data_IF_210771493298
#
_entry.id   IF_210771493298
#
_cell.length_a   1.000
_cell.length_b   1.000
_cell.length_c   1.000
_cell.angle_alpha   90.00
_cell.angle_beta   90.00
_cell.angle_gamma   90.00
#
_symmetry.space_group_name_H-M   'P 1'
#
loop_
_entity.id
_entity.type
_entity.pdbx_description
1 polymer ?
#
# COMPACT_ATOMS: atom_id res chain seq x y z
N UNK A 1 13.18 -29.88 0.04
CA UNK A 1 12.24 -29.50 -1.25
C UNK A 1 13.58 -29.90 -2.47
N UNK A 2 12.86 -30.46 -3.68
CA UNK A 2 13.58 -30.35 -5.10
C UNK A 2 13.55 -29.60 -6.16
N UNK A 3 14.87 -29.44 -6.61
CA UNK A 3 14.92 -28.18 -7.40
C UNK A 3 16.01 -28.36 -8.87
N UNK A 4 14.59 -28.53 -9.75
CA UNK A 4 15.53 -29.33 -11.09
C UNK A 4 15.36 -28.43 -12.23
N UNK A 5 16.74 -27.99 -12.86
CA UNK A 5 17.01 -26.92 -13.33
C UNK A 5 16.28 -27.58 -15.01
N UNK A 6 15.16 -27.12 -16.29
CA UNK A 6 14.47 -27.42 -17.50
C UNK A 6 14.55 -26.42 -18.40
N UNK A 7 15.36 -26.62 -19.34
CA UNK A 7 14.98 -25.60 -20.83
C UNK A 7 13.61 -26.03 -21.48
N UNK A 8 12.77 -24.94 -21.57
CA UNK A 8 11.68 -25.12 -21.93
C UNK A 8 11.61 -24.25 -22.94
N UNK A 9 11.17 -24.36 -24.20
CA UNK A 9 11.01 -23.53 -25.05
C UNK A 9 9.23 -22.73 -25.00
N UNK A 10 9.58 -21.32 -25.30
CA UNK A 10 8.66 -20.25 -25.50
C UNK A 10 7.17 -21.23 -25.82
N UNK A 11 7.61 -21.66 -27.52
CA UNK A 11 6.26 -22.86 -28.18
C UNK A 11 5.61 -23.44 -27.18
N UNK A 12 6.31 -23.84 -26.30
CA UNK A 12 5.59 -25.08 -25.99
C UNK A 12 4.82 -24.32 -24.11
N UNK A 13 5.74 -23.19 -23.75
CA UNK A 13 5.25 -22.78 -22.35
C UNK A 13 3.42 -22.07 -22.39
N UNK A 14 3.63 -21.29 -24.04
CA UNK A 14 2.57 -20.29 -24.08
C UNK A 14 1.17 -21.53 -24.96
N UNK A 15 1.63 -22.61 -25.04
CA UNK A 15 0.69 -23.72 -25.98
C UNK A 15 -0.41 -23.21 -24.94
N UNK A 16 -1.58 -23.23 -25.51
CA UNK A 16 -2.79 -23.53 -25.21
C UNK A 16 -3.49 -22.39 -24.25
N UNK A 17 -2.20 -20.55 -24.32
CA UNK A 17 -2.34 -19.80 -23.50
C UNK A 17 -4.32 -19.14 -23.27
N UNK A 18 -4.55 -18.92 -22.11
CA UNK A 18 -6.02 -18.64 -21.78
C UNK A 18 -5.82 -17.75 -20.21
N UNK A 19 -6.32 -16.06 -20.96
CA UNK A 19 -6.23 -15.22 -20.14
C UNK A 19 -7.90 -15.24 -19.70
N UNK A 20 -8.35 -15.57 -18.66
CA UNK A 20 -9.56 -15.53 -18.03
C UNK A 20 -9.39 -14.33 -16.74
N UNK A 21 -9.51 -13.22 -16.80
CA UNK A 21 -9.22 -12.42 -16.14
C UNK A 21 -9.88 -12.53 -14.53
N UNK A 22 -10.70 -12.83 -14.54
CA UNK A 22 -11.37 -13.85 -13.34
C UNK A 22 -11.02 -15.29 -12.62
N UNK A 23 -11.04 -15.81 -13.70
CA UNK A 23 -10.51 -17.27 -13.63
C UNK A 23 -9.17 -17.58 -13.36
N UNK A 24 -8.21 -16.54 -13.40
CA UNK A 24 -6.76 -16.65 -13.53
C UNK A 24 -6.36 -17.38 -14.99
N UNK A 25 -4.46 -17.58 -14.88
CA UNK A 25 -3.94 -17.26 -16.05
C UNK A 25 -3.52 -18.87 -16.59
N UNK A 26 -3.59 -19.38 -17.51
CA UNK A 26 -3.36 -20.58 -17.80
C UNK A 26 -2.61 -20.83 -18.69
N UNK A 27 -2.03 -21.93 -19.35
CA UNK A 27 -0.60 -21.89 -20.38
C UNK A 27 -0.05 -23.51 -20.60
N UNK A 28 0.36 -23.68 -20.85
CA UNK A 28 1.30 -25.46 -21.75
C UNK A 28 0.44 -26.40 -21.77
N UNK A 29 -0.59 -26.09 -22.46
CA UNK A 29 -1.63 -27.42 -22.67
C UNK A 29 -2.51 -27.42 -21.46
N UNK A 30 -2.88 -25.91 -20.36
CA UNK A 30 -3.46 -25.99 -19.58
C UNK A 30 -3.39 -27.00 -18.32
N UNK A 31 -1.41 -27.42 -18.68
CA UNK A 31 -1.24 -27.99 -17.35
C UNK A 31 0.08 -26.83 -16.43
N UNK A 32 0.21 -25.77 -16.52
CA UNK A 32 0.72 -24.48 -15.88
C UNK A 32 -0.36 -23.56 -15.32
N UNK A 33 -0.74 -23.27 -14.47
CA UNK A 33 -1.33 -22.06 -13.52
C UNK A 33 -0.23 -20.73 -13.79
N UNK A 34 -0.09 -19.75 -14.27
CA UNK A 34 0.42 -19.11 -14.81
C UNK A 34 0.09 -17.59 -13.45
N UNK A 35 -1.41 -17.76 -12.96
CA UNK A 35 -1.22 -16.72 -12.27
C UNK A 35 -2.71 -17.65 -11.67
N UNK A 36 -2.64 -18.15 -10.44
CA UNK A 36 -3.99 -18.72 -9.66
C UNK A 36 -4.38 -17.42 -8.91
N UNK A 37 -5.89 -17.67 -8.48
CA UNK A 37 -6.74 -16.44 -8.56
C UNK A 37 -6.12 -16.16 -7.17
N UNK A 38 -5.50 -16.13 -5.87
CA UNK A 38 -4.96 -15.08 -5.11
C UNK A 38 -3.34 -14.72 -5.23
N UNK A 39 -2.98 -15.32 -6.25
CA UNK A 39 -1.79 -14.25 -6.94
C UNK A 39 -2.00 -12.63 -7.50
N UNK A 40 -1.47 -11.59 -6.95
CA UNK A 40 -1.38 -10.30 -7.97
C UNK A 40 -1.59 -10.76 -8.81
N UNK A 41 -2.60 -9.12 -9.69
CA UNK A 41 -2.56 -9.29 -10.59
C UNK A 41 -1.30 -9.06 -12.03
N UNK A 42 -1.41 -9.14 -13.12
CA UNK A 42 -0.68 -8.39 -14.12
C UNK A 42 0.18 -6.73 -13.39
N UNK A 43 0.72 -6.25 -13.40
CA UNK A 43 1.21 -5.09 -12.60
C UNK A 43 3.10 -4.58 -13.51
N UNK A 44 3.54 -5.08 -14.20
CA UNK A 44 4.13 -4.79 -15.47
C UNK A 44 3.60 -3.51 -15.75
N UNK A 45 4.76 -2.28 -16.17
CA UNK A 45 4.15 -1.26 -17.00
C UNK A 45 4.15 -1.77 -18.31
N UNK A 46 4.03 -0.95 -19.62
CA UNK A 46 4.11 -1.16 -20.72
C UNK A 46 6.14 -1.64 -20.85
N UNK A 47 6.49 -0.44 -20.62
CA UNK A 47 8.06 -0.82 -20.89
C UNK A 47 8.66 -1.60 -20.10
N UNK A 48 8.41 -2.34 -19.15
CA UNK A 48 8.64 -3.00 -18.54
C UNK A 48 8.29 -4.64 -19.29
N UNK A 49 7.16 -4.83 -19.92
CA UNK A 49 7.19 -6.25 -20.53
C UNK A 49 7.20 -5.89 -21.65
N UNK A 50 7.62 -4.73 -22.49
CA UNK A 50 8.45 -4.42 -23.73
C UNK A 50 9.82 -5.22 -23.77
N UNK A 51 10.48 -4.87 -22.54
CA UNK A 51 12.27 -5.10 -22.51
C UNK A 51 12.08 -6.85 -22.03
N UNK A 52 11.21 -7.94 -21.75
CA UNK A 52 10.78 -9.06 -21.80
C UNK A 52 11.20 -9.37 -23.07
N UNK A 53 10.44 -8.62 -24.28
CA UNK A 53 10.71 -9.31 -25.62
C UNK A 53 11.62 -9.00 -26.12
N UNK A 54 11.96 -7.86 -25.91
CA UNK A 54 13.32 -7.37 -26.25
C UNK A 54 14.40 -7.85 -25.86
N UNK A 55 14.36 -8.73 -24.79
CA UNK A 55 15.60 -9.47 -24.01
C UNK A 55 15.76 -10.65 -25.22
N UNK A 56 14.55 -11.65 -25.08
CA UNK A 56 14.04 -12.45 -26.23
C UNK A 56 14.54 -12.29 -27.30
N UNK A 57 14.37 -11.63 -28.19
CA UNK A 57 14.88 -10.66 -29.55
C UNK A 57 16.09 -10.26 -29.56
N UNK A 58 16.79 -10.24 -28.93
CA UNK A 58 18.14 -9.59 -28.78
C UNK A 58 18.99 -11.45 -28.43
N UNK A 59 18.14 -12.85 -27.86
CA UNK A 59 18.66 -13.72 -27.27
C UNK A 59 19.71 -13.35 -26.19
N UNK A 60 18.99 -12.43 -25.54
CA UNK A 60 20.16 -12.20 -23.91
C UNK A 60 19.00 -13.12 -23.32
N UNK A 61 19.71 -13.22 -21.83
CA UNK A 61 19.46 -14.41 -20.84
C UNK A 61 18.46 -13.40 -20.28
N UNK A 62 17.08 -14.06 -20.06
CA UNK A 62 15.68 -13.67 -19.13
C UNK A 62 16.62 -14.06 -17.91
N UNK A 63 15.95 -13.83 -17.19
CA UNK A 63 16.25 -14.80 -15.46
C UNK A 63 15.86 -15.56 -15.13
N UNK A 64 16.11 -16.51 -14.76
CA UNK A 64 15.49 -17.63 -14.42
C UNK A 64 13.97 -17.87 -13.87
N UNK A 65 12.76 -18.60 -13.79
CA UNK A 65 11.52 -19.12 -14.04
C UNK A 65 11.84 -19.80 -12.83
N UNK A 66 10.67 -20.30 -11.72
CA UNK A 66 10.89 -21.44 -10.98
C UNK A 66 9.07 -21.81 -10.62
N UNK A 67 8.71 -22.90 -10.91
CA UNK A 67 6.97 -23.50 -11.21
C UNK A 67 7.57 -24.68 -10.22
N UNK A 68 6.13 -24.42 -9.25
CA UNK A 68 5.95 -25.51 -8.11
C UNK A 68 5.19 -26.43 -8.86
N UNK A 69 5.44 -27.78 -8.88
CA UNK A 69 4.87 -28.87 -9.17
C UNK A 69 3.50 -29.32 -8.44
N UNK A 70 2.50 -29.46 -8.53
CA UNK A 70 1.56 -29.58 -7.52
C UNK A 70 1.00 -31.69 -7.87
N UNK A 71 0.43 -31.67 -6.81
CA UNK A 71 -0.31 -33.00 -6.05
C UNK A 71 -0.58 -33.75 -7.50
N UNK A 72 -1.45 -32.98 -8.34
CA UNK A 72 -2.10 -32.97 -9.54
C UNK A 72 -1.32 -33.21 -10.88
N UNK A 73 0.27 -33.09 -10.77
CA UNK A 73 1.10 -33.73 -11.85
C UNK A 73 1.02 -31.96 -12.43
N UNK A 74 0.66 -31.11 -12.22
CA UNK A 74 0.35 -29.87 -12.92
C UNK A 74 1.59 -28.92 -12.34
N UNK A 75 1.82 -27.59 -13.00
CA UNK A 75 2.54 -27.13 -12.32
C UNK A 75 1.69 -25.73 -12.33
N UNK A 76 2.72 -24.74 -10.91
CA UNK A 76 1.82 -23.63 -10.66
C UNK A 76 3.35 -22.40 -10.69
N UNK A 77 3.02 -21.41 -11.04
CA UNK A 77 4.34 -20.33 -11.21
C UNK A 77 4.37 -20.35 -9.77
N UNK A 78 6.10 -19.67 -9.09
CA UNK A 78 6.42 -19.36 -7.91
C UNK A 78 6.94 -18.02 -8.90
N UNK A 79 7.84 -18.06 -9.08
CA UNK A 79 8.25 -17.27 -10.16
C UNK A 79 8.71 -16.32 -11.62
N UNK A 80 8.49 -15.20 -11.88
CA UNK A 80 8.04 -15.47 -13.51
C UNK A 80 7.56 -15.45 -14.07
N UNK A 81 5.70 -14.71 -12.85
CA UNK A 81 4.53 -14.61 -13.41
C UNK A 81 4.37 -13.44 -14.78
N UNK A 82 5.23 -12.39 -14.39
CA UNK A 82 4.98 -11.18 -14.97
C UNK A 82 5.57 -11.06 -16.52
N UNK A 83 6.75 -11.72 -16.63
CA UNK A 83 7.66 -12.28 -17.81
C UNK A 83 6.80 -13.46 -18.53
N UNK A 84 6.30 -14.38 -17.88
CA UNK A 84 5.51 -15.37 -18.45
C UNK A 84 3.99 -14.81 -19.16
N UNK A 85 3.26 -14.33 -18.53
CA UNK A 85 2.24 -13.64 -19.07
C UNK A 85 2.80 -12.39 -20.12
N UNK A 86 4.10 -11.45 -20.16
CA UNK A 86 4.51 -10.62 -20.80
C UNK A 86 4.80 -11.38 -22.80
N UNK A 87 5.51 -12.66 -22.45
CA UNK A 87 5.79 -13.49 -23.24
C UNK A 87 4.12 -14.15 -24.26
N UNK A 88 2.90 -14.67 -23.20
CA UNK A 88 2.36 -15.01 -23.57
C UNK A 88 1.02 -13.96 -24.45
N UNK A 89 1.31 -12.63 -23.79
CA UNK A 89 0.28 -11.46 -24.42
C UNK A 89 0.98 -11.05 -25.42
N UNK A 90 2.35 -11.53 -25.85
CA UNK A 90 2.66 -10.77 -27.32
C UNK A 90 2.73 -11.73 -28.18
N UNK A 91 2.91 -13.15 -28.29
CA UNK A 91 2.42 -13.89 -28.82
C UNK A 91 0.96 -14.45 -29.24
N UNK A 92 -0.06 -14.00 -28.01
CA UNK A 92 -1.18 -14.01 -28.54
C UNK A 92 -1.80 -12.30 -29.55
N UNK A 93 -0.68 -11.43 -29.45
CA UNK A 93 -1.19 -10.60 -29.99
C UNK A 93 -1.80 -9.36 -29.21
N UNK A 94 -1.78 -9.22 -28.31
CA UNK A 94 -2.53 -8.44 -27.12
C UNK A 94 -1.81 -6.68 -27.16
N UNK A 95 -0.70 -6.95 -27.44
CA UNK A 95 0.24 -5.33 -27.78
C UNK A 95 1.39 -5.33 -29.12
N UNK A 96 1.65 -4.31 -29.35
CA UNK A 96 2.78 -4.24 -30.54
C UNK A 96 4.02 -3.61 -29.81
N UNK A 97 5.26 -3.77 -30.52
CA UNK A 97 6.49 -3.01 -29.59
C UNK A 97 7.58 -2.70 -30.51
N UNK A 98 8.29 -1.91 -30.40
CA UNK A 98 9.35 -1.83 -31.86
C UNK A 98 9.99 -3.02 -31.90
N UNK A 99 10.02 -3.54 -32.98
CA UNK A 99 10.70 -4.30 -33.49
C UNK A 99 11.68 -4.00 -35.11
N UNK A 100 12.63 -3.65 -34.62
CA UNK A 100 13.69 -3.88 -35.83
C UNK A 100 13.10 -2.56 -36.18
N UNK A 101 12.80 -1.21 -35.76
CA UNK A 101 12.84 -0.16 -36.44
C UNK A 101 11.11 0.19 -37.02
N UNK A 102 10.54 -0.50 -36.33
CA UNK A 102 8.80 -0.60 -37.14
C UNK A 102 8.16 -0.93 -35.74
N UNK A 103 6.89 -0.75 -35.57
CA UNK A 103 6.11 -0.85 -34.53
C UNK A 103 5.90 -2.85 -34.93
N UNK A 104 5.46 -3.38 -34.42
CA UNK A 104 4.87 -4.29 -34.79
C UNK A 104 4.38 -5.50 -33.73
N UNK A 105 3.26 -6.17 -33.97
CA UNK A 105 2.56 -7.35 -33.05
C UNK A 105 3.38 -8.42 -33.32
N UNK A 106 2.83 -9.85 -32.66
CA UNK A 106 3.70 -10.94 -33.65
C UNK A 106 3.11 -11.44 -34.50
N UNK A 107 1.79 -11.36 -35.11
CA UNK A 107 1.23 -11.94 -35.81
C UNK A 107 1.81 -11.09 -37.32
N UNK A 108 2.70 -9.41 -37.25
CA UNK A 108 3.12 -8.98 -38.40
C UNK A 108 4.74 -8.77 -38.56
N UNK A 109 4.88 -9.73 -37.64
CA UNK A 109 6.57 -10.43 -37.63
C UNK A 109 6.55 -11.83 -38.88
N UNK A 110 7.95 -11.60 -39.64
CA UNK A 110 8.25 -12.37 -40.43
C UNK A 110 8.04 -14.09 -39.77
N UNK A 111 8.68 -14.64 -40.72
CA UNK A 111 8.42 -16.42 -40.21
C UNK A 111 9.86 -16.61 -39.30
N UNK A 112 11.00 -16.21 -40.03
CA UNK A 112 12.62 -15.99 -38.65
C UNK A 112 12.01 -15.66 -37.71
N UNK A 113 11.51 -14.33 -37.50
CA UNK A 113 10.87 -13.35 -36.45
C UNK A 113 10.63 -13.95 -35.50
N UNK A 114 9.03 -14.47 -36.18
CA UNK A 114 8.62 -15.46 -34.92
C UNK A 114 9.30 -16.61 -34.32
N UNK A 115 9.99 -17.55 -35.31
CA UNK A 115 10.46 -18.96 -35.01
C UNK A 115 11.49 -18.13 -33.66
N UNK A 116 12.24 -16.83 -34.51
CA UNK A 116 13.33 -16.79 -32.93
C UNK A 116 12.98 -16.22 -31.39
N UNK A 117 11.89 -15.91 -31.74
CA UNK A 117 11.01 -16.04 -30.52
C UNK A 117 10.62 -17.45 -29.91
N UNK A 118 9.84 -17.85 -30.69
CA UNK A 118 9.22 -19.39 -30.70
C UNK A 118 10.20 -20.50 -30.15
N UNK A 119 11.33 -20.69 -30.58
CA UNK A 119 12.32 -21.40 -30.07
C UNK A 119 13.41 -20.99 -28.91
N UNK A 120 13.08 -19.38 -28.55
CA UNK A 120 13.89 -19.63 -27.20
C UNK A 120 13.67 -20.40 -25.74
N UNK A 121 14.78 -20.49 -25.55
CA UNK A 121 14.68 -21.59 -24.55
C UNK A 121 14.71 -20.52 -23.25
N UNK A 122 13.57 -21.07 -22.18
CA UNK A 122 13.02 -20.82 -21.12
C UNK A 122 13.96 -21.52 -20.18
N UNK A 123 15.05 -20.61 -19.05
CA UNK A 123 14.96 -21.69 -18.27
C UNK A 123 14.33 -21.67 -16.61
N UNK A 124 13.80 -22.71 -16.31
CA UNK A 124 12.80 -23.07 -15.57
C UNK A 124 13.27 -23.93 -14.58
N UNK A 125 13.08 -23.81 -13.64
CA UNK A 125 13.37 -24.95 -12.16
C UNK A 125 12.13 -25.28 -12.02
N UNK A 126 11.78 -26.67 -11.95
CA UNK A 126 10.69 -27.20 -11.47
C UNK A 126 11.30 -27.27 -9.74
N UNK A 127 10.10 -27.12 -9.15
CA UNK A 127 10.23 -27.17 -7.31
C UNK A 127 9.04 -28.74 -7.11
N UNK A 128 9.69 -28.79 -6.41
CA UNK A 128 8.77 -30.18 -5.67
C UNK A 128 9.24 -30.48 -4.05
N UNK A 129 8.05 -30.17 -3.36
CA UNK A 129 8.52 -30.26 -1.72
C UNK A 129 7.50 -30.41 -0.79
N UNK A 130 7.01 -30.43 0.65
CA UNK A 130 6.03 -29.86 1.30
C UNK A 130 5.69 -28.03 0.72
N UNK A 131 4.36 -27.76 1.60
CA UNK A 131 4.17 -26.32 1.76
C UNK A 131 4.53 -25.80 2.52
N UNK A 132 5.58 -25.95 3.54
CA UNK A 132 6.73 -25.01 4.41
C UNK A 132 7.67 -24.74 3.28
N UNK A 133 8.29 -25.57 2.80
CA UNK A 133 9.58 -25.70 1.55
C UNK A 133 9.03 -24.77 0.66
N UNK A 134 7.84 -25.02 -0.02
CA UNK A 134 7.28 -23.85 -0.47
C UNK A 134 7.56 -22.29 -0.36
N UNK A 135 6.57 -22.01 0.63
CA UNK A 135 6.39 -21.04 1.29
C UNK A 135 7.81 -20.40 1.36
N UNK A 136 8.69 -20.98 2.80
CA UNK A 136 10.15 -20.70 3.03
C UNK A 136 11.02 -20.44 1.02
N UNK A 137 10.88 -20.68 0.35
CA UNK A 137 11.11 -20.83 -1.12
C UNK A 137 10.54 -19.64 -1.88
N UNK A 138 9.61 -19.17 -1.28
CA UNK A 138 8.70 -18.25 -2.27
C UNK A 138 9.64 -17.10 -1.35
N UNK A 139 9.65 -16.98 -0.12
CA UNK A 139 10.26 -15.60 0.82
C UNK A 139 11.27 -15.26 0.12
N UNK A 140 12.43 -16.82 0.01
CA UNK A 140 13.69 -16.19 -0.82
C UNK A 140 13.64 -15.84 -1.82
N UNK A 141 13.33 -16.03 -2.62
CA UNK A 141 12.69 -15.72 -4.32
C UNK A 141 12.63 -13.90 -4.68
N UNK A 142 11.81 -13.79 -3.69
CA UNK A 142 10.89 -12.48 -3.71
C UNK A 142 12.37 -11.47 -3.24
N UNK A 143 13.43 -12.01 -2.53
CA UNK A 143 14.12 -11.07 -2.39
C UNK A 143 15.12 -10.38 -3.82
N UNK A 144 15.08 -11.26 -4.74
CA UNK A 144 15.58 -10.89 -5.85
C UNK A 144 15.11 -10.42 -7.06
N UNK A 145 13.61 -10.24 -6.94
CA UNK A 145 12.77 -9.76 -8.11
C UNK A 145 12.42 -8.92 -7.44
N UNK A 146 10.67 -8.53 -8.46
CA UNK A 146 10.09 -7.58 -7.98
C UNK A 146 9.56 -7.41 -6.74
N UNK A 147 9.80 -7.04 -5.90
CA UNK A 147 9.15 -7.06 -4.37
C UNK A 147 8.21 -7.48 -4.59
N UNK A 148 7.24 -8.42 -3.82
CA UNK A 148 5.81 -8.50 -3.33
C UNK A 148 5.95 -7.86 -2.37
N UNK A 149 4.63 -6.68 -2.42
CA UNK A 149 3.96 -6.14 -1.18
C UNK A 149 3.64 -6.66 0.07
N UNK A 150 3.99 -6.29 1.39
CA UNK A 150 3.43 -7.12 2.06
C UNK A 150 2.04 -8.29 2.35
N UNK A 151 1.13 -7.58 1.72
CA UNK A 151 -0.25 -8.13 1.56
C UNK A 151 -0.15 -9.29 0.17
N UNK A 152 0.46 -9.12 -0.74
CA UNK A 152 0.71 -10.27 -1.74
C UNK A 152 1.37 -11.45 -0.97
N UNK A 153 2.49 -11.21 0.09
CA UNK A 153 3.18 -12.48 1.18
C UNK A 153 1.90 -13.26 2.06
N UNK A 154 1.38 -12.08 2.58
CA UNK A 154 0.04 -13.03 3.57
C UNK A 154 -0.59 -13.78 2.41
N UNK A 155 -0.95 -13.91 1.58
CA UNK A 155 -2.07 -13.93 0.48
C UNK A 155 -1.37 -15.72 0.32
N UNK A 156 -0.23 -15.96 -0.14
CA UNK A 156 0.15 -16.99 -0.22
C UNK A 156 0.25 -18.09 0.69
N UNK A 157 0.08 -17.27 1.85
CA UNK A 157 0.47 -18.16 3.22
C UNK A 157 -1.12 -18.52 3.63
N UNK A 158 -2.59 -17.50 3.36
CA UNK A 158 -3.73 -17.45 3.82
C UNK A 158 -4.55 -17.83 2.44
N UNK A 159 -4.47 -19.00 1.80
CA UNK A 159 -5.17 -19.17 0.73
C UNK A 159 -6.68 -19.92 0.67
N UNK A 160 -7.15 -19.83 0.27
CA UNK A 160 -9.01 -20.23 0.18
C UNK A 160 -9.96 -19.35 -0.58
N UNK A 161 -10.83 -19.88 -0.39
CA UNK A 161 -12.09 -19.64 -1.03
C UNK A 161 -12.48 -17.88 0.19
N UNK A 162 -12.19 -17.54 1.32
CA UNK A 162 -12.26 -16.58 1.48
C UNK A 162 -11.20 -15.25 0.80
N UNK A 163 -10.09 -15.90 0.66
CA UNK A 163 -8.79 -14.35 0.51
C UNK A 163 -9.96 -14.42 -1.59
N UNK A 164 -10.19 -15.34 -1.85
CA UNK A 164 -10.53 -15.71 -3.36
C UNK A 164 -11.68 -14.54 -3.41
N UNK A 165 -12.46 -14.89 -2.70
CA UNK A 165 -13.88 -13.50 -2.97
C UNK A 165 -13.35 -12.34 -2.18
N UNK A 166 -12.29 -11.92 -1.18
CA UNK A 166 -12.21 -10.90 -0.52
C UNK A 166 -11.34 -10.04 -2.01
N UNK A 167 -10.66 -10.86 -2.74
CA UNK A 167 -9.75 -10.50 -3.84
C UNK A 167 -10.28 -9.73 -5.09
N UNK A 168 -11.48 -10.29 -5.00
CA UNK A 168 -12.65 -9.95 -5.89
C UNK A 168 -13.00 -8.44 -5.81
N UNK A 169 -13.20 -8.41 -4.28
CA UNK A 169 -14.03 -7.10 -3.85
C UNK A 169 -12.66 -6.04 -4.06
N UNK A 170 -11.60 -5.95 -3.24
CA UNK A 170 -10.80 -5.19 -3.17
C UNK A 170 -8.95 -5.14 -3.88
N UNK A 171 -8.60 -6.26 -4.86
CA UNK A 171 -7.56 -6.36 -5.66
C UNK A 171 -7.54 -6.25 -6.97
N UNK A 172 -9.18 -6.10 -7.73
CA UNK A 172 -8.78 -5.78 -9.28
C UNK A 172 -8.70 -4.47 -9.12
N UNK A 173 -8.32 -4.02 -10.85
CA UNK A 173 -8.45 -3.00 -11.58
C UNK A 173 -10.38 -2.50 -11.14
N UNK A 174 -10.31 -1.59 -10.82
CA UNK A 174 -11.50 -0.46 -10.95
C UNK A 174 -12.62 -1.81 -9.90
N UNK A 175 -11.41 -2.67 -8.94
CA UNK A 175 -12.84 -3.29 -7.89
C UNK A 175 -13.84 -2.49 -6.83
N UNK A 176 -14.92 -3.20 -6.74
CA UNK A 176 -15.97 -2.29 -5.69
C UNK A 176 -15.44 -1.47 -4.71
N UNK A 177 -14.45 -2.22 -3.99
CA UNK A 177 -13.61 -1.25 -2.93
C UNK A 177 -12.72 -0.12 -3.47
N UNK A 178 -12.48 -0.26 -4.26
CA UNK A 178 -11.89 1.41 -5.44
C UNK A 178 -12.87 2.08 -5.46
N UNK A 179 -13.98 1.55 -6.47
CA UNK A 179 -14.72 2.44 -6.82
C UNK A 179 -15.22 3.32 -5.44
N UNK A 180 -15.95 2.67 -4.90
CA UNK A 180 -16.96 2.94 -3.49
C UNK A 180 -16.05 4.00 -2.71
N UNK A 181 -14.79 3.88 -2.54
CA UNK A 181 -13.92 4.50 -1.97
C UNK A 181 -13.61 5.98 -2.87
N UNK A 182 -13.94 6.16 -4.06
CA UNK A 182 -13.48 7.00 -4.93
C UNK A 182 -14.97 7.56 -5.36
N UNK A 183 -15.86 7.11 -4.83
CA UNK A 183 -17.29 7.85 -5.17
C UNK A 183 -17.73 8.97 -4.26
N UNK A 184 -17.47 10.40 -4.81
CA UNK A 184 -17.62 11.43 -4.03
C UNK A 184 -16.22 11.99 -3.61
N UNK A 185 -15.04 11.45 -4.39
CA UNK A 185 -13.72 12.11 -3.80
C UNK A 185 -12.67 10.73 -3.36
N UNK A 186 -11.69 11.07 -3.10
CA UNK A 186 -10.95 9.57 -3.05
C UNK A 186 -10.58 9.53 -1.81
N UNK A 187 -10.87 8.66 -0.72
CA UNK A 187 -11.14 8.40 0.53
C UNK A 187 -9.96 7.52 1.01
N UNK A 188 -9.16 6.90 0.06
CA UNK A 188 -8.18 5.65 0.70
C UNK A 188 -7.24 5.85 -1.02
N UNK A 189 -6.09 6.09 -0.25
CA UNK A 189 -4.31 6.01 -0.94
C UNK A 189 -3.71 4.84 -1.46
N UNK A 190 -3.58 4.14 -2.82
CA UNK A 190 -2.94 2.95 -2.99
C UNK A 190 -3.23 2.10 -4.30
N UNK A 191 -2.45 0.90 -4.17
CA UNK A 191 -3.00 0.31 -5.74
C UNK A 191 -4.13 -0.74 -5.32
N UNK A 192 -5.07 -1.03 -5.59
CA UNK A 192 -5.91 -2.63 -6.09
C UNK A 192 -5.27 -3.48 -6.28
N UNK A 193 -4.74 -3.22 -7.74
CA UNK A 193 -3.86 -4.65 -7.67
C UNK A 193 -2.48 -4.74 -7.20
N UNK A 194 -1.71 -3.81 -6.64
CA UNK A 194 -0.82 -4.51 -5.51
C UNK A 194 -1.61 -4.30 -4.18
N UNK A 195 -2.58 -5.10 -4.21
CA UNK A 195 -3.64 -5.40 -2.60
C UNK A 195 -3.61 -4.24 -1.25
N UNK A 196 -2.74 -3.05 -2.10
CA UNK A 196 -3.09 -1.64 -0.78
C UNK A 196 -4.88 -1.60 -0.24
N UNK A 197 -5.52 -2.04 -0.90
CA UNK A 197 -6.74 -2.12 -0.72
C UNK A 197 -7.15 -2.94 0.28
N UNK A 198 -6.51 -4.32 -0.20
CA UNK A 198 -7.40 -5.21 0.93
C UNK A 198 -6.55 -5.44 2.31
N UNK A 199 -5.40 -4.81 2.19
CA UNK A 199 -4.36 -4.68 3.15
C UNK A 199 -4.86 -3.54 4.24
N UNK A 200 -5.11 -2.31 3.66
CA UNK A 200 -6.16 -0.97 4.34
C UNK A 200 -7.47 -2.10 5.12
N UNK A 201 -8.13 -2.47 4.59
CA UNK A 201 -9.36 -2.75 4.84
C UNK A 201 -8.65 -3.73 6.42
N UNK A 202 -7.89 -5.21 5.89
CA UNK A 202 -7.97 -5.90 7.27
C UNK A 202 -7.02 -4.97 8.20
N UNK A 203 -6.14 -4.51 8.06
CA UNK A 203 -5.77 -3.18 8.95
C UNK A 203 -6.77 -2.63 9.74
N UNK A 204 -7.23 -1.88 9.20
CA UNK A 204 -8.83 -1.12 9.81
C UNK A 204 -9.71 -2.19 10.59
N UNK A 205 -9.75 -3.64 10.59
CA UNK A 205 -10.81 -4.31 10.87
C UNK A 205 -10.41 -5.09 12.18
N UNK A 206 -8.74 -5.50 11.74
CA UNK A 206 -7.97 -5.72 12.94
C UNK A 206 -7.27 -5.56 13.92
N UNK A 207 -7.59 -4.08 13.86
CA UNK A 207 -6.52 -3.12 14.58
C UNK A 207 -4.34 -3.83 14.13
N UNK A 208 -4.59 -3.47 12.97
CA UNK A 208 -3.20 -4.52 12.76
C UNK A 208 -2.62 -5.59 12.31
N UNK A 209 -3.85 -6.58 13.14
CA UNK A 209 -3.57 -8.04 13.34
C UNK A 209 -3.90 -8.97 12.15
N UNK A 210 -3.52 -7.98 11.10
CA UNK A 210 -3.81 -8.89 9.32
C UNK A 210 -3.42 -10.37 9.44
N UNK A 211 -2.80 -10.88 9.94
CA UNK A 211 -2.46 -12.37 9.57
C UNK A 211 -3.04 -13.49 10.68
N UNK A 212 -3.50 -12.65 11.80
CA UNK A 212 -4.65 -13.62 12.48
C UNK A 212 -5.53 -13.26 12.34
N UNK A 213 -6.58 -12.40 11.58
CA UNK A 213 -7.90 -12.13 10.98
C UNK A 213 -7.47 -13.24 9.54
N UNK A 214 -6.96 -12.89 8.58
CA UNK A 214 -6.79 -14.14 7.81
C UNK A 214 -6.74 -15.95 7.74
N UNK A 215 -6.17 -15.65 9.04
CA UNK A 215 -6.18 -17.14 9.47
C UNK A 215 -7.06 -18.02 10.02
N UNK A 216 -7.80 -16.71 11.20
CA UNK A 216 -9.19 -16.94 11.42
C UNK A 216 -10.41 -17.48 10.37
N UNK A 217 -10.17 -16.48 9.25
CA UNK A 217 -11.16 -16.86 8.35
C UNK A 217 -10.70 -17.09 6.99
N UNK A 218 -9.84 -17.84 6.63
CA UNK A 218 -9.33 -18.69 6.06
C UNK A 218 -9.98 -19.76 5.27
N UNK A 219 -10.83 -20.12 5.89
CA UNK A 219 -12.15 -21.19 5.45
C UNK A 219 -13.35 -20.84 5.27
N UNK A 220 -13.45 -19.39 5.75
CA UNK A 220 -14.87 -18.93 5.32
C UNK A 220 -15.08 -19.11 3.56
N UNK A 221 -16.68 -19.27 3.52
CA UNK A 221 -17.22 -19.35 2.02
C UNK A 221 -16.59 -17.85 1.36
N UNK A 222 -16.80 -16.98 1.78
CA UNK A 222 -16.74 -15.48 1.81
C UNK A 222 -16.36 -14.36 2.46
N UNK A 223 -15.93 -13.20 1.50
CA UNK A 223 -15.23 -12.09 2.71
C UNK A 223 -16.58 -11.30 3.14
N UNK A 224 -17.63 -11.84 2.83
CA UNK A 224 -18.91 -10.75 3.19
C UNK A 224 -18.83 -10.07 4.45
N UNK A 225 -18.12 -10.34 5.50
CA UNK A 225 -18.26 -9.57 6.78
C UNK A 225 -17.05 -8.24 6.55
N UNK A 226 -15.75 -8.95 5.98
CA UNK A 226 -14.72 -7.66 5.77
C UNK A 226 -15.12 -6.41 4.85
N UNK A 227 -16.32 -7.23 3.31
CA UNK A 227 -17.00 -6.28 3.05
C UNK A 227 -17.90 -5.16 3.56
N UNK A 228 -18.89 -5.84 4.40
CA UNK A 228 -19.62 -5.00 4.98
C UNK A 228 -18.75 -4.19 6.35
N UNK A 229 -18.38 -4.26 6.35
CA UNK A 229 -17.18 -3.48 7.12
C UNK A 229 -16.74 -2.49 6.71
N UNK A 230 -16.31 -2.99 5.63
CA UNK A 230 -15.58 -1.83 4.46
C UNK A 230 -16.69 -0.65 4.01
N UNK A 231 -17.87 -0.94 3.43
CA UNK A 231 -19.09 -0.32 3.01
C UNK A 231 -19.38 0.78 4.43
N UNK A 232 -19.36 0.34 5.38
CA UNK A 232 -19.68 1.18 6.39
C UNK A 232 -18.84 2.25 7.08
N UNK A 233 -17.81 1.83 6.90
CA UNK A 233 -16.32 2.46 7.15
C UNK A 233 -16.80 3.74 6.03
N UNK A 234 -16.66 3.43 4.70
CA UNK A 234 -17.14 4.96 3.74
C UNK A 234 -18.58 5.30 3.97
N UNK A 235 -19.42 4.69 4.24
CA UNK A 235 -20.92 5.34 4.06
C UNK A 235 -20.37 6.40 5.32
N UNK A 236 -20.18 6.08 6.97
CA UNK A 236 -19.63 6.67 7.86
C UNK A 236 -19.37 7.95 7.73
N UNK A 237 -17.92 8.02 7.29
CA UNK A 237 -17.07 8.88 6.53
C UNK A 237 -17.77 10.19 5.80
N UNK A 238 -18.72 9.68 4.88
CA UNK A 238 -19.54 9.95 3.97
C UNK A 238 -20.61 10.80 4.95
N UNK A 239 -21.12 10.30 5.19
CA UNK A 239 -22.18 11.12 6.28
C UNK A 239 -21.60 11.92 7.59
N UNK A 240 -20.58 11.74 8.02
CA UNK A 240 -20.17 12.69 8.83
C UNK A 240 -19.66 13.68 8.42
N UNK A 241 -18.92 13.74 7.09
CA UNK A 241 -17.71 14.25 6.27
C UNK A 241 -18.44 15.10 4.99
N UNK A 242 -19.53 15.89 4.92
CA UNK A 242 -19.93 16.18 3.81
C UNK A 242 -18.91 16.78 2.55
N UNK A 243 -18.48 16.99 2.67
CA UNK A 243 -17.49 18.08 1.55
C UNK A 243 -15.75 17.67 1.69
N UNK A 244 -15.81 16.77 0.58
CA UNK A 244 -14.64 16.16 0.28
C UNK A 244 -13.55 17.09 -0.09
N UNK A 245 -12.30 16.95 0.44
CA UNK A 245 -11.43 17.47 0.11
C UNK A 245 -9.48 16.36 0.35
N UNK A 246 -8.92 16.67 -0.64
CA UNK A 246 -7.56 15.81 -1.50
C UNK A 246 -7.03 15.39 -0.01
N UNK A 247 -7.14 15.89 0.83
CA UNK A 247 -6.09 15.72 2.33
C UNK A 247 -6.99 14.22 2.99
N UNK A 248 -8.52 14.16 2.43
CA UNK A 248 -9.21 12.64 3.37
C UNK A 248 -8.70 11.62 2.91
N UNK A 249 -7.95 11.66 1.25
CA UNK A 249 -7.21 10.09 0.70
C UNK A 249 -6.26 9.62 1.96
N UNK A 250 -5.58 10.26 3.01
CA UNK A 250 -4.85 9.52 3.72
C UNK A 250 -4.51 9.57 5.21
N UNK A 251 -6.28 9.94 5.63
CA UNK A 251 -6.64 9.63 6.84
C UNK A 251 -7.08 7.92 7.23
N UNK A 252 -6.24 7.86 8.53
CA UNK A 252 -6.96 6.04 9.12
C UNK A 252 -8.78 6.17 8.97
N UNK A 253 -9.43 6.21 8.00
CA UNK A 253 -11.03 6.40 8.64
C UNK A 253 -11.18 5.03 9.26
N UNK A 254 -10.95 4.04 9.12
CA UNK A 254 -11.16 2.90 10.17
C UNK A 254 -10.69 3.06 11.18
N UNK A 255 -9.48 3.48 11.60
CA UNK A 255 -9.34 3.58 13.26
C UNK A 255 -10.81 4.22 13.91
N UNK A 256 -11.16 5.58 13.11
CA UNK A 256 -11.90 6.87 13.69
C UNK A 256 -13.50 5.93 13.37
N UNK A 257 -13.27 5.47 12.20
CA UNK A 257 -15.27 4.51 12.76
C UNK A 257 -14.91 3.35 13.66
N UNK A 258 -13.93 2.82 14.06
CA UNK A 258 -13.65 2.10 15.10
C UNK A 258 -14.24 2.71 16.48
N UNK A 259 -13.63 3.91 16.71
CA UNK A 259 -13.69 5.08 17.77
C UNK A 259 -15.08 5.57 17.84
N UNK A 260 -15.28 6.15 16.85
CA UNK A 260 -17.02 6.86 16.63
C UNK A 260 -18.14 7.08 16.11
N UNK A 261 -18.10 5.83 15.40
CA UNK A 261 -19.61 4.83 14.82
C UNK A 261 -20.49 5.57 15.85
N UNK A 262 -20.78 4.85 16.64
CA UNK A 262 -21.75 5.01 17.51
C UNK A 262 -21.90 6.27 17.95
N UNK A 263 -20.98 7.45 17.67
CA UNK A 263 -21.22 9.24 18.22
C UNK A 263 -21.97 9.46 17.47
N UNK A 264 -23.20 10.43 17.86
CA UNK A 264 -23.86 11.26 16.88
C UNK A 264 -22.78 12.39 16.92
N UNK A 265 -22.33 13.25 15.23
CA UNK A 265 -22.00 14.00 14.76
C UNK A 265 -22.63 14.83 14.53
N UNK A 266 -22.47 16.52 14.83
CA UNK A 266 -23.27 17.71 13.55
C UNK A 266 -22.28 17.73 12.18
N UNK A 267 -22.91 17.76 11.16
CA UNK A 267 -22.01 17.37 10.00
C UNK A 267 -21.60 18.80 9.63
N UNK A 268 -22.51 19.66 9.94
CA UNK A 268 -22.38 21.39 9.64
C UNK A 268 -21.27 21.89 10.89
N UNK A 269 -21.40 21.85 11.96
CA UNK A 269 -20.38 22.55 13.18
C UNK A 269 -19.24 21.72 12.96
N UNK A 270 -18.89 20.13 12.49
CA UNK A 270 -18.03 19.63 12.15
C UNK A 270 -17.06 20.29 10.85
N UNK A 271 -17.96 20.63 9.62
CA UNK A 271 -17.36 21.15 8.65
C UNK A 271 -16.98 22.78 8.91
N UNK A 272 -17.91 23.25 9.46
CA UNK A 272 -17.30 24.84 9.98
C UNK A 272 -15.81 25.02 10.64
N UNK A 273 -15.74 23.75 11.50
CA UNK A 273 -14.27 23.67 12.47
C UNK A 273 -13.36 23.40 11.11
N UNK A 274 -13.63 22.22 10.58
CA UNK A 274 -12.61 22.09 8.97
C UNK A 274 -12.12 23.17 8.70
N UNK A 275 -12.80 24.07 8.03
CA UNK A 275 -12.49 25.01 7.35
C UNK A 275 -11.74 26.18 7.80
N UNK A 276 -11.89 26.59 9.54
CA UNK A 276 -11.23 27.32 10.25
C UNK A 276 -9.67 26.71 10.42
N UNK A 277 -9.46 25.43 10.58
CA UNK A 277 -8.86 24.54 10.96
C UNK A 277 -7.82 24.78 9.10
N UNK A 278 -8.19 24.40 8.44
CA UNK A 278 -7.69 24.18 6.87
C UNK A 278 -7.30 25.92 6.44
N UNK A 279 -7.64 26.90 7.11
CA UNK A 279 -7.31 28.24 7.09
C UNK A 279 -5.88 28.69 7.63
N UNK A 280 -6.08 28.21 9.23
CA UNK A 280 -5.01 28.07 9.84
C UNK A 280 -3.51 27.86 9.74
N UNK A 281 -2.86 28.93 9.23
CA UNK A 281 -1.37 28.42 8.84
C UNK A 281 0.01 27.74 9.81
N UNK A 282 -0.77 27.92 11.09
CA UNK A 282 -0.12 26.71 12.17
C UNK A 282 -0.41 25.31 11.86
N UNK A 283 -1.58 24.96 11.50
CA UNK A 283 -1.73 23.86 11.24
C UNK A 283 -0.62 23.02 10.39
N UNK A 284 -0.32 22.50 10.17
CA UNK A 284 1.24 22.27 8.59
C UNK A 284 0.35 20.85 8.28
N UNK A 285 -0.09 19.20 8.93
CA UNK A 285 -0.42 18.44 9.07
C UNK A 285 -2.01 18.84 8.51
N UNK A 286 -2.73 19.17 7.36
CA UNK A 286 -3.95 19.11 6.99
C UNK A 286 -4.83 18.33 6.87
N UNK A 287 -4.23 16.76 6.79
CA UNK A 287 -5.27 15.74 6.66
C UNK A 287 -5.32 15.52 8.49
N UNK A 288 -4.39 15.87 9.11
CA UNK A 288 -4.49 15.69 10.55
C UNK A 288 -6.16 16.72 11.37
N UNK A 289 -6.42 17.00 10.43
CA UNK A 289 -7.78 17.78 10.64
C UNK A 289 -8.66 16.91 11.31
N UNK A 290 -9.15 15.84 10.62
CA UNK A 290 -10.31 15.12 10.92
C UNK A 290 -9.97 14.40 11.97
N UNK A 291 -9.13 13.70 12.43
CA UNK A 291 -8.74 13.23 13.50
C UNK A 291 -8.70 13.77 14.95
N UNK A 292 -8.41 15.24 14.46
CA UNK A 292 -8.49 15.99 15.73
C UNK A 292 -9.68 16.48 16.55
N UNK A 293 -10.16 16.93 14.72
CA UNK A 293 -12.04 17.31 15.08
C UNK A 293 -13.01 16.18 16.37
N UNK A 294 -12.63 14.95 16.03
CA UNK A 294 -12.99 13.82 17.11
C UNK A 294 -12.23 13.79 17.77
N UNK A 295 -10.94 13.89 18.23
CA UNK A 295 -10.10 13.47 19.27
C UNK A 295 -9.91 13.88 20.68
N UNK A 296 -9.66 15.37 20.06
CA UNK A 296 -9.17 16.71 20.63
C UNK A 296 -7.87 16.41 20.80
N UNK A 297 -6.81 15.40 20.06
CA UNK A 297 -5.14 15.40 20.01
C UNK A 297 -4.49 16.35 19.09
N UNK A 298 -4.25 17.05 19.88
CA UNK A 298 -3.53 18.01 18.82
C UNK A 298 -1.97 17.57 18.31
N UNK A 299 -1.81 16.46 18.16
CA UNK A 299 -0.73 15.65 17.46
C UNK A 299 -0.64 15.49 16.33
N UNK A 300 -1.99 15.12 16.19
CA UNK A 300 -2.68 15.00 14.60
C UNK A 300 -2.27 16.20 13.40
N UNK A 301 -2.28 17.46 14.21
CA UNK A 301 -2.40 18.50 13.50
C UNK A 301 -1.08 19.10 12.68
N UNK A 302 0.13 18.17 13.73
CA UNK A 302 1.12 19.10 13.43
C UNK A 302 1.55 20.53 13.47
N UNK A 303 1.03 21.02 14.56
CA UNK A 303 1.37 22.80 15.00
C UNK A 303 2.90 22.90 14.10
N UNK A 304 3.06 24.40 13.80
CA UNK A 304 3.91 25.08 13.10
C UNK A 304 5.04 24.79 14.23
N UNK A 305 6.32 24.98 13.97
CA UNK A 305 6.94 25.49 15.18
C UNK A 305 7.30 26.40 15.10
N UNK A 306 7.95 27.05 16.16
CA UNK A 306 8.69 28.56 16.37
C UNK A 306 9.85 28.35 15.83
N UNK A 307 10.06 29.82 14.67
CA UNK A 307 11.39 29.68 14.14
C UNK A 307 12.57 30.36 14.66
N UNK A 308 13.83 29.84 14.77
CA UNK A 308 14.88 29.79 15.82
C UNK A 308 14.86 31.69 16.24
N UNK A 309 14.71 32.67 15.32
CA UNK A 309 14.77 34.05 15.79
C UNK A 309 13.89 34.11 16.74
N UNK A 310 12.29 33.46 16.77
CA UNK A 310 11.56 34.00 17.51
C UNK A 310 11.72 32.89 19.10
N UNK A 311 12.88 31.80 18.78
CA UNK A 311 13.25 30.98 20.07
C UNK A 311 14.55 32.08 20.31
N UNK A 312 15.15 32.45 20.03
CA UNK A 312 16.03 33.80 20.15
C UNK A 312 15.76 34.68 21.52
N UNK A 313 14.74 35.31 20.61
CA UNK A 313 14.22 36.56 21.11
C UNK A 313 13.70 36.27 22.32
N UNK A 314 12.82 34.90 22.37
CA UNK A 314 11.81 34.49 24.04
C UNK A 314 13.18 34.27 24.95
N UNK A 315 14.25 33.87 24.16
CA UNK A 315 15.35 33.11 25.29
C UNK A 315 15.62 34.88 26.03
N UNK A 316 16.09 36.45 25.25
CA UNK A 316 16.50 37.35 25.38
C UNK A 316 15.38 37.89 26.58
N UNK A 317 13.95 37.62 26.01
CA UNK A 317 12.96 38.14 26.84
C UNK A 317 13.18 37.57 28.41
N UNK A 318 13.81 36.41 28.67
CA UNK A 318 13.28 35.55 29.92
C UNK A 318 14.52 35.56 30.01
N UNK A 319 15.69 36.40 29.73
CA UNK A 319 17.19 36.29 30.22
C UNK A 319 17.70 34.49 30.52
N UNK A 320 17.09 33.37 29.65
CA UNK A 320 17.37 32.14 29.99
C UNK A 320 16.32 31.55 31.14
N UNK A 321 15.65 32.18 31.92
CA UNK A 321 14.77 31.65 33.22
C UNK A 321 13.43 30.85 32.44
N UNK A 322 13.46 29.68 33.35
CA UNK A 322 12.37 29.06 32.50
C UNK A 322 11.26 29.22 33.49
N UNK A 323 9.93 29.78 33.02
CA UNK A 323 8.65 30.29 33.76
C UNK A 323 8.07 29.32 34.53
N UNK A 324 8.89 28.12 34.27
CA UNK A 324 7.56 26.63 35.01
C UNK A 324 8.71 26.09 36.17
N UNK A 325 10.03 26.63 36.04
CA UNK A 325 10.59 25.61 37.20
C UNK A 325 10.03 26.26 38.55
N UNK A 326 10.30 25.27 39.20
CA UNK A 326 10.22 25.50 41.05
C UNK A 326 11.28 25.12 41.89
N UNK A 327 11.44 25.47 42.83
CA UNK A 327 12.39 24.84 43.85
C UNK A 327 13.66 25.75 43.76
N UNK A 328 14.65 24.92 44.01
CA UNK A 328 15.95 25.24 43.54
C UNK A 328 16.62 26.01 41.94
N UNK A 329 15.47 24.96 41.09
CA UNK A 329 15.93 25.78 39.56
C UNK A 329 15.05 27.19 39.04
N UNK A 330 14.24 27.88 40.07
CA UNK A 330 13.53 28.35 39.55
C UNK A 330 14.22 30.10 39.16
N UNK A 331 15.40 30.30 39.57
CA UNK A 331 15.94 31.10 38.91
C UNK A 331 17.41 30.52 38.60
N UNK A 332 17.28 29.16 38.24
CA UNK A 332 18.24 28.72 37.18
C UNK A 332 18.40 29.80 35.81
N UNK A 333 19.75 29.99 35.23
CA UNK A 333 19.95 30.18 34.00
C UNK A 333 19.85 29.20 33.28
N UNK A 334 19.48 28.62 32.06
CA UNK A 334 19.76 27.84 31.17
C UNK A 334 20.44 27.99 30.06
N UNK A 335 21.17 27.51 29.14
CA UNK A 335 21.45 27.75 28.21
C UNK A 335 20.38 27.47 27.22
N UNK A 336 20.41 28.13 26.11
CA UNK A 336 19.92 28.35 24.93
C UNK A 336 18.82 26.87 24.03
N UNK A 337 20.67 25.93 24.08
CA UNK A 337 20.02 24.43 23.96
C UNK A 337 19.84 23.15 25.00
N UNK A 338 19.43 24.18 26.21
CA UNK A 338 19.20 23.29 27.33
C UNK A 338 17.35 23.41 27.11
N UNK A 339 17.00 24.10 26.71
CA UNK A 339 15.34 25.39 26.51
C UNK A 339 14.89 24.51 25.16
N UNK A 340 13.60 24.70 25.31
CA UNK A 340 12.91 23.99 24.26
C UNK A 340 11.25 25.19 24.05
N UNK A 341 10.95 25.82 23.31
CA UNK A 341 10.12 26.75 22.62
C UNK A 341 9.00 25.86 23.11
N UNK A 342 7.84 26.61 23.41
CA UNK A 342 6.64 26.63 23.70
C UNK A 342 5.76 27.36 23.37
N UNK A 343 3.95 27.26 23.23
CA UNK A 343 3.38 28.43 23.74
C UNK A 343 3.04 28.82 25.08
N UNK A 344 2.98 30.24 25.21
CA UNK A 344 2.27 30.49 26.20
C UNK A 344 1.05 30.38 26.80
N UNK A 345 0.44 30.89 25.20
CA UNK A 345 -1.11 30.18 25.43
C UNK A 345 -1.30 29.47 24.80
N UNK A 346 -1.44 28.25 25.54
CA UNK A 346 -1.95 26.91 24.33
C UNK A 346 -2.34 26.94 22.82
N UNK A 347 -2.12 26.39 21.44
CA UNK A 347 -2.43 26.68 20.39
C UNK A 347 -4.19 26.13 20.71
N UNK A 348 -4.69 25.05 21.23
CA UNK A 348 -6.26 24.70 21.59
C UNK A 348 -6.84 25.95 22.14
N UNK A 349 -6.16 27.13 23.10
CA UNK A 349 -7.04 27.84 23.24
C UNK A 349 -7.30 29.07 22.79
N UNK A 350 -6.44 28.89 21.33
CA UNK A 350 -6.54 30.39 20.27
C UNK A 350 -5.31 30.78 20.35
N UNK A 351 -3.88 30.22 20.89
CA UNK A 351 -2.73 30.42 20.83
C UNK A 351 -1.94 30.58 19.52
N UNK A 352 -1.50 31.50 19.02
CA UNK A 352 -0.48 31.38 17.63
C UNK A 352 0.47 31.34 17.60
N UNK A 353 1.51 30.66 16.47
CA UNK A 353 2.41 30.22 16.70
C UNK A 353 3.02 31.77 16.53
N UNK A 354 3.39 32.90 17.01
CA UNK A 354 3.62 34.17 17.06
C UNK A 354 4.99 34.26 18.14
N UNK A 355 5.51 35.28 17.89
CA UNK A 355 6.98 36.18 18.87
C UNK A 355 6.77 36.17 20.09
N UNK A 356 4.85 37.19 20.07
CA UNK A 356 4.40 37.12 21.29
C UNK A 356 4.03 35.91 22.20
N UNK A 357 3.62 34.79 21.60
CA UNK A 357 3.10 33.99 22.42
C UNK A 357 4.02 32.61 22.20
N UNK A 358 5.57 32.96 22.11
CA UNK A 358 6.52 31.94 22.37
C UNK A 358 6.74 32.42 23.95
N UNK A 359 7.49 31.34 24.77
CA UNK A 359 8.34 31.07 25.88
C UNK A 359 9.47 29.73 25.41
N UNK A 360 10.23 29.72 25.95
CA UNK A 360 11.49 28.95 26.51
C UNK A 360 11.12 28.00 27.47
N UNK A 361 10.89 26.96 27.86
CA UNK A 361 10.82 26.35 28.87
C UNK A 361 12.22 25.32 29.31
N UNK A 362 12.48 25.08 30.29
CA UNK A 362 13.74 23.55 30.12
C UNK A 362 13.14 22.57 29.55
N UNK A 363 14.14 21.53 29.42
CA UNK A 363 13.50 20.22 28.70
C UNK A 363 12.76 19.60 29.56
N UNK A 364 12.91 19.56 30.88
CA UNK A 364 12.16 19.15 32.00
C UNK A 364 10.70 19.48 32.19
N UNK A 365 10.34 21.04 31.93
CA UNK A 365 9.24 21.52 32.61
C UNK A 365 8.48 21.17 31.14
N UNK A 366 8.70 21.32 29.89
CA UNK A 366 8.31 20.99 28.38
C UNK A 366 7.57 19.80 28.66
N UNK A 367 8.50 18.63 28.75
CA UNK A 367 8.19 17.36 28.73
C UNK A 367 6.74 17.08 29.44
N UNK A 368 6.46 17.61 31.06
CA UNK A 368 5.92 17.62 31.75
C UNK A 368 4.65 18.11 31.57
N UNK A 369 4.81 19.47 30.33
CA UNK A 369 3.71 20.18 30.05
C UNK A 369 3.14 19.32 28.50
N UNK A 370 3.92 18.45 27.79
CA UNK A 370 3.56 18.24 26.59
C UNK A 370 2.83 16.71 27.36
N UNK A 371 3.34 16.17 28.25
CA UNK A 371 2.92 14.65 28.69
C UNK A 371 1.25 15.14 30.05
N UNK A 372 0.80 15.85 29.84
CA UNK A 372 -0.78 16.04 30.17
C UNK A 372 -2.00 16.07 29.33
#
# INVERSE_FOLDING_TARGET
MKIDLHKIKIAEVVKGYKDSSEEGVSAFSGKLDIRPKYQREFVYSGKQRDEVIRTIKNSFPLNVMYWVKKEDGNFEVLDGQQRTISIAQFVNGDFSIEFSGRIAMFHNLTKEEQDQIMNYDLMIYHCEGNDKEKLDWFKIINIAGEKLFPQELRNAVYTGSWLSDAKLKFSKSNCAAYLLANDGGQLITGSPIRQEYLETALSWVSNDEIEKYMAQHQHDKNADKLWQYFQNVIHWVRETFSNYRKEMSCVNWGELYNEFKDKKFNSEKLEKEIKELMQDEDVTKKSGIYPYILTRKESYLSIRAFTPNMKREAYERQSGICSDCKGENKNKKWEIGEMEADHIDPWHEGGKTIAENCQMLCKECNRRKSGK
#
